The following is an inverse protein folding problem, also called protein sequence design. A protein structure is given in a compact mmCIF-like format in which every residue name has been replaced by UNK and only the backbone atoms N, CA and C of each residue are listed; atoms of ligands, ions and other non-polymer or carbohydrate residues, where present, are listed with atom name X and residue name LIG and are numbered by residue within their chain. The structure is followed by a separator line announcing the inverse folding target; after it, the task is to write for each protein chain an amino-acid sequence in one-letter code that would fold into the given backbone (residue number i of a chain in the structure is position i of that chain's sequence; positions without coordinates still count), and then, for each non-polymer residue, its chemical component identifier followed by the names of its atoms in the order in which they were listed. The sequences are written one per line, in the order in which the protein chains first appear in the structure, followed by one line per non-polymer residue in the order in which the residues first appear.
data_IF_925997269673
#
_entry.id   IF_925997269673
#
_cell.length_a   1.000
_cell.length_b   1.000
_cell.length_c   1.000
_cell.angle_alpha   90.00
_cell.angle_beta   90.00
_cell.angle_gamma   90.00
#
_symmetry.space_group_name_H-M   'P 1'
#
loop_
_entity.id
_entity.type
_entity.pdbx_description
1 polymer ?
#
# COMPACT_ATOMS: atom_id res chain seq x y z
N UNK A 1 -20.01 5.75 35.67
CA UNK A 1 -20.60 5.09 34.55
C UNK A 1 -19.90 6.10 33.32
N UNK A 2 -19.03 5.23 32.84
CA UNK A 2 -18.13 5.84 31.66
C UNK A 2 -18.97 6.10 30.39
N UNK A 3 -18.87 7.06 30.07
CA UNK A 3 -19.52 6.91 28.87
C UNK A 3 -19.36 5.91 27.67
N UNK A 4 -20.14 5.15 27.08
CA UNK A 4 -19.98 4.01 25.80
C UNK A 4 -19.69 5.69 24.64
N UNK A 5 -18.47 5.44 23.80
CA UNK A 5 -18.52 6.59 22.80
C UNK A 5 -18.42 6.07 21.74
N UNK A 6 -18.56 6.29 20.48
CA UNK A 6 -18.92 5.86 19.50
C UNK A 6 -16.74 5.26 18.68
N UNK A 7 -16.36 6.22 19.35
CA UNK A 7 -14.90 5.94 19.23
C UNK A 7 -14.51 4.63 19.68
N UNK A 8 -14.56 4.53 21.23
CA UNK A 8 -14.23 3.13 22.16
C UNK A 8 -14.86 2.07 21.75
N UNK A 9 -16.61 2.21 20.67
CA UNK A 9 -17.14 0.89 20.06
C UNK A 9 -16.29 0.58 19.30
N UNK A 10 -15.68 1.42 17.90
CA UNK A 10 -15.15 1.47 16.53
C UNK A 10 -13.79 1.16 17.03
N UNK A 11 -13.12 1.52 17.90
CA UNK A 11 -11.75 0.77 18.46
C UNK A 11 -11.69 -0.61 18.85
N UNK A 12 -12.80 -0.56 19.79
CA UNK A 12 -12.55 -2.09 20.32
C UNK A 12 -13.68 -3.62 18.79
N UNK A 13 -14.44 -2.95 17.84
CA UNK A 13 -14.88 -3.21 16.92
C UNK A 13 -13.61 -3.68 15.85
N UNK A 14 -12.85 -3.10 15.85
CA UNK A 14 -12.06 -3.20 14.79
C UNK A 14 -10.32 -3.77 15.47
N UNK A 15 -10.51 -4.06 16.58
CA UNK A 15 -9.83 -4.86 17.59
C UNK A 15 -10.29 -6.40 17.50
N UNK A 16 -11.32 -6.52 17.09
CA UNK A 16 -12.05 -7.78 17.37
C UNK A 16 -12.65 -8.38 15.71
N UNK A 17 -12.77 -7.24 15.07
CA UNK A 17 -13.25 -7.68 13.10
C UNK A 17 -12.16 -7.95 12.33
N UNK A 18 -10.75 -8.05 12.90
CA UNK A 18 -9.66 -8.22 11.42
C UNK A 18 -10.06 -9.57 10.74
N UNK A 19 -9.96 -8.83 9.86
CA UNK A 19 -9.73 -10.13 8.14
C UNK A 19 -10.57 -11.17 8.00
N UNK A 20 -12.18 -10.58 7.22
CA UNK A 20 -12.70 -11.72 6.41
C UNK A 20 -11.94 -12.52 5.23
N UNK A 21 -12.10 -13.95 5.76
CA UNK A 21 -12.04 -14.75 4.62
C UNK A 21 -13.44 -15.56 4.89
N UNK A 22 -14.14 -15.37 4.14
CA UNK A 22 -15.52 -16.43 3.74
C UNK A 22 -15.31 -17.16 2.53
N UNK A 23 -15.07 -18.11 2.80
CA UNK A 23 -15.53 -18.56 1.32
C UNK A 23 -16.69 -19.60 1.51
N UNK A 24 -17.68 -18.85 0.88
CA UNK A 24 -19.22 -18.86 1.25
C UNK A 24 -19.20 -20.73 -0.04
N UNK A 25 -19.50 -21.95 0.84
CA UNK A 25 -20.10 -22.74 0.13
C UNK A 25 -21.37 -23.03 -0.46
N UNK A 26 -21.07 -21.93 -1.62
CA UNK A 26 -22.63 -22.03 -2.61
C UNK A 26 -22.04 -21.13 -3.64
N UNK A 27 -21.73 -21.86 -4.73
CA UNK A 27 -21.24 -22.21 -5.81
C UNK A 27 -19.38 -22.00 -6.01
N UNK A 28 -18.39 -23.18 -5.68
CA UNK A 28 -17.54 -22.95 -5.75
C UNK A 28 -16.63 -22.53 -6.71
N UNK A 29 -16.76 -21.09 -7.28
CA UNK A 29 -16.11 -20.51 -7.49
C UNK A 29 -15.09 -19.82 -6.21
N UNK A 30 -13.36 -20.03 -6.19
CA UNK A 30 -12.43 -19.35 -4.94
C UNK A 30 -13.17 -18.09 -5.38
N UNK A 31 -12.98 -17.22 -3.87
CA UNK A 31 -13.13 -15.71 -4.05
C UNK A 31 -12.03 -15.33 -4.53
N UNK A 32 -11.88 -14.46 -5.61
CA UNK A 32 -11.02 -13.05 -6.16
C UNK A 32 -9.98 -13.33 -5.28
N UNK A 33 -8.63 -13.37 -5.18
CA UNK A 33 -7.77 -12.02 -4.39
C UNK A 33 -8.28 -10.88 -4.10
N UNK A 34 -7.67 -11.09 -2.75
CA UNK A 34 -8.37 -9.44 -2.42
C UNK A 34 -7.10 -8.68 -2.85
N UNK A 35 -7.35 -7.10 -3.37
CA UNK A 35 -6.36 -6.60 -3.91
C UNK A 35 -5.82 -5.58 -2.95
N UNK A 36 -4.77 -4.94 -3.13
CA UNK A 36 -4.65 -4.04 -1.94
C UNK A 36 -2.69 -3.16 -3.30
N UNK A 37 -3.29 -1.99 -2.96
CA UNK A 37 -1.84 -1.03 -3.36
C UNK A 37 -1.21 -0.66 -2.26
N UNK A 38 0.37 -1.16 -1.98
CA UNK A 38 0.87 -0.27 -1.11
C UNK A 38 1.67 0.82 -2.43
N UNK A 39 1.53 2.08 -1.58
CA UNK A 39 2.08 3.30 -2.55
C UNK A 39 3.35 3.50 -1.65
N UNK A 40 4.32 3.29 -1.86
CA UNK A 40 5.95 4.11 -1.42
C UNK A 40 6.10 4.95 -2.23
N UNK A 41 6.03 6.22 -1.19
CA UNK A 41 6.27 7.60 -1.74
C UNK A 41 7.69 8.01 -1.09
N UNK A 42 8.86 8.19 -1.81
CA UNK A 42 9.71 9.07 -1.91
C UNK A 42 9.95 10.17 -1.35
N UNK A 43 9.70 10.71 -1.03
CA UNK A 43 9.27 12.00 -0.66
C UNK A 43 10.58 13.18 -0.65
N UNK A 44 10.80 14.03 -2.07
CA UNK A 44 12.12 14.69 -2.25
C UNK A 44 12.40 13.96 -3.76
N UNK A 45 11.70 12.86 -4.48
CA UNK A 45 11.75 12.78 -5.94
C UNK A 45 12.96 11.55 -5.57
N UNK A 46 12.24 10.70 -7.05
CA UNK A 46 12.54 8.94 -7.22
C UNK A 46 13.84 9.38 -8.48
N UNK A 47 15.00 9.07 -8.73
CA UNK A 47 15.40 8.94 -9.77
C UNK A 47 15.27 8.91 -11.05
N UNK A 48 15.36 9.19 -11.79
CA UNK A 48 14.91 7.95 -13.26
C UNK A 48 16.14 6.98 -13.36
N UNK A 49 16.86 7.07 -12.69
CA UNK A 49 18.04 5.79 -13.08
C UNK A 49 17.72 4.27 -12.57
N UNK A 50 16.56 4.57 -11.83
CA UNK A 50 16.13 3.06 -11.11
C UNK A 50 15.08 2.28 -12.13
N UNK A 51 14.36 3.15 -12.96
CA UNK A 51 13.59 2.30 -14.09
C UNK A 51 14.25 2.60 -15.43
N UNK A 52 15.41 3.44 -16.00
CA UNK A 52 15.77 3.58 -17.00
C UNK A 52 16.94 3.66 -17.38
N UNK A 53 17.79 2.61 -16.46
CA UNK A 53 18.95 2.83 -16.22
C UNK A 53 19.78 3.27 -17.61
N UNK A 54 19.73 2.71 -18.80
CA UNK A 54 20.35 1.98 -20.13
C UNK A 54 20.21 3.84 -20.68
N UNK A 55 19.10 4.27 -20.97
CA UNK A 55 19.05 5.79 -20.98
C UNK A 55 20.34 6.82 -21.09
N UNK A 56 21.05 6.08 -19.83
CA UNK A 56 22.20 7.22 -19.35
C UNK A 56 23.10 6.60 -19.59
N UNK A 57 23.58 5.60 -20.61
CA UNK A 57 24.42 4.48 -20.81
C UNK A 57 25.64 5.28 -21.68
N UNK A 58 25.04 5.55 -22.55
CA UNK A 58 25.68 7.25 -23.79
C UNK A 58 26.43 8.34 -23.20
N UNK A 59 25.57 8.74 -22.13
CA UNK A 59 26.53 9.68 -21.60
C UNK A 59 27.06 9.32 -20.14
N UNK A 60 27.26 8.09 -19.87
CA UNK A 60 27.91 7.86 -18.51
C UNK A 60 27.30 8.01 -17.47
N UNK A 61 26.07 9.11 -17.46
CA UNK A 61 25.37 10.01 -16.20
C UNK A 61 25.13 9.00 -15.10
N UNK A 62 25.05 9.82 -14.00
CA UNK A 62 24.61 9.21 -12.84
C UNK A 62 25.64 7.39 -12.83
N UNK A 63 26.71 7.32 -12.76
CA UNK A 63 28.01 6.84 -12.70
C UNK A 63 27.29 5.75 -14.02
N UNK A 64 26.44 5.87 -14.54
CA UNK A 64 25.94 4.36 -15.29
C UNK A 64 27.16 3.84 -16.15
N UNK A 65 27.05 2.89 -16.31
CA UNK A 65 28.43 1.95 -17.17
C UNK A 65 27.33 0.26 -17.78
N UNK A 66 28.08 -0.13 -18.34
CA UNK A 66 27.42 -1.65 -19.42
C UNK A 66 27.36 -2.53 -17.75
N UNK A 67 28.15 -2.46 -17.21
CA UNK A 67 28.15 -3.46 -15.75
C UNK A 67 27.17 -2.82 -14.82
N UNK A 68 26.22 -1.55 -15.03
CA UNK A 68 25.13 -1.40 -13.78
C UNK A 68 23.76 -1.16 -14.57
N UNK A 69 24.12 -1.82 -15.15
CA UNK A 69 21.83 -1.74 -16.28
C UNK A 69 22.03 -3.20 -16.54
N UNK A 70 20.63 -3.60 -15.88
CA UNK A 70 19.69 -5.28 -16.31
C UNK A 70 18.67 -4.72 -16.83
N UNK A 71 19.12 -5.10 -18.35
CA UNK A 71 17.54 -5.35 -19.29
C UNK A 71 16.72 -6.05 -18.19
N UNK A 72 15.63 -5.91 -18.71
CA UNK A 72 14.21 -6.80 -18.56
C UNK A 72 13.53 -6.49 -20.06
N UNK A 73 12.26 -7.31 -19.75
CA UNK A 73 11.47 -7.71 -20.99
C UNK A 73 10.71 -6.26 -21.29
N UNK A 74 10.11 -6.23 -22.16
CA UNK A 74 9.30 -5.11 -22.33
C UNK A 74 9.73 -3.58 -22.85
N UNK A 75 11.18 -3.91 -23.06
CA UNK A 75 11.82 -2.41 -23.07
C UNK A 75 12.72 -1.54 -21.86
N UNK A 76 11.56 -2.39 -20.99
CA UNK A 76 12.72 -2.32 -19.60
C UNK A 76 14.16 -2.50 -18.59
N UNK A 77 14.92 -1.22 -18.71
CA UNK A 77 16.00 -1.25 -18.37
C UNK A 77 16.25 -0.73 -16.69
N UNK A 78 16.46 -1.18 -15.76
CA UNK A 78 16.91 -0.76 -14.41
C UNK A 78 18.09 -0.53 -14.31
N UNK A 79 18.56 -0.39 -13.06
CA UNK A 79 20.00 0.33 -12.50
C UNK A 79 20.48 -1.01 -11.41
N UNK A 80 20.70 -1.70 -12.18
CA UNK A 80 21.63 -3.73 -11.60
C UNK A 80 21.86 -3.52 -9.94
N UNK A 81 22.66 -2.18 -9.57
CA UNK A 81 22.99 -2.17 -8.43
C UNK A 81 21.26 -2.24 -7.04
N UNK A 82 20.78 -1.30 -7.67
CA UNK A 82 19.20 -0.96 -6.69
C UNK A 82 18.28 -2.26 -7.36
N UNK A 83 17.49 -2.18 -8.22
CA UNK A 83 15.98 -2.42 -8.57
C UNK A 83 16.46 -3.89 -9.34
N UNK A 84 17.62 -3.97 -10.22
CA UNK A 84 18.34 -5.09 -10.14
C UNK A 84 18.65 -6.71 -9.65
N UNK A 85 18.86 -6.11 -8.21
CA UNK A 85 18.85 -7.20 -7.06
C UNK A 85 17.44 -7.47 -6.55
N UNK A 86 16.10 -7.01 -6.80
CA UNK A 86 15.12 -7.26 -6.28
C UNK A 86 14.54 -8.43 -6.56
N UNK A 87 13.91 -9.42 -5.83
CA UNK A 87 13.56 -11.14 -5.88
C UNK A 87 12.86 -11.14 -7.67
N UNK A 88 13.20 -12.23 -7.54
CA UNK A 88 12.90 -12.67 -9.71
C UNK A 88 11.25 -12.71 -9.70
N UNK A 89 10.64 -12.79 -8.97
CA UNK A 89 9.06 -12.75 -9.03
C UNK A 89 8.76 -10.77 -8.70
N UNK A 90 9.71 -10.35 -8.30
CA UNK A 90 8.87 -8.68 -8.93
C UNK A 90 10.32 -8.41 -9.82
N UNK A 91 11.06 -8.80 -10.20
CA UNK A 91 11.33 -8.22 -11.74
C UNK A 91 10.74 -8.79 -13.16
N UNK A 92 10.08 -10.35 -12.77
CA UNK A 92 8.81 -10.59 -13.88
C UNK A 92 7.77 -9.90 -14.07
N UNK A 93 7.85 -9.19 -13.38
CA UNK A 93 6.29 -8.54 -12.64
C UNK A 93 6.36 -6.86 -12.62
N UNK A 94 7.51 -6.35 -13.37
CA UNK A 94 7.41 -4.80 -13.43
C UNK A 94 7.47 -4.15 -14.18
N UNK A 95 6.90 -2.70 -13.79
CA UNK A 95 6.52 -1.77 -15.03
C UNK A 95 7.46 -0.58 -14.78
N UNK A 96 7.72 -0.21 -15.59
CA UNK A 96 7.98 1.79 -15.59
C UNK A 96 7.11 2.53 -16.51
N UNK A 97 6.77 3.24 -15.71
CA UNK A 97 5.43 4.40 -15.80
C UNK A 97 5.62 5.60 -15.53
N UNK A 98 5.78 6.04 -17.16
CA UNK A 98 5.87 8.03 -16.88
C UNK A 98 4.63 8.37 -16.69
N UNK A 99 4.74 9.78 -16.02
CA UNK A 99 4.19 10.70 -15.87
C UNK A 99 4.46 12.07 -16.43
N UNK A 100 3.90 12.75 -17.14
CA UNK A 100 3.85 13.99 -17.36
C UNK A 100 2.97 15.17 -16.42
N UNK A 101 3.69 16.12 -15.19
CA UNK A 101 2.87 17.03 -14.37
C UNK A 101 3.35 18.34 -15.00
N UNK A 102 3.94 18.43 -15.03
CA UNK A 102 4.76 19.86 -15.73
C UNK A 102 5.19 20.51 -14.39
N UNK A 103 5.30 19.94 -13.23
CA UNK A 103 5.63 21.06 -11.70
C UNK A 103 7.24 20.41 -11.58
N UNK A 104 7.89 21.74 -10.85
CA UNK A 104 9.14 21.35 -10.86
C UNK A 104 9.56 21.73 -9.11
N UNK A 105 8.64 22.06 -8.65
CA UNK A 105 8.18 22.96 -6.87
C UNK A 105 7.58 21.73 -6.31
N UNK A 106 8.07 20.96 -4.67
CA UNK A 106 7.74 19.97 -3.89
C UNK A 106 6.37 20.56 -3.34
N UNK A 107 6.14 21.75 -3.06
CA UNK A 107 4.73 22.18 -2.72
C UNK A 107 3.37 22.36 -3.64
N UNK A 108 4.09 22.45 -4.89
CA UNK A 108 3.10 22.06 -5.77
C UNK A 108 2.94 20.58 -6.14
N UNK A 109 4.02 19.92 -6.97
CA UNK A 109 3.96 18.62 -6.88
C UNK A 109 3.53 17.55 -6.36
N UNK A 110 4.17 17.45 -4.74
CA UNK A 110 4.03 16.83 -4.07
C UNK A 110 2.14 16.81 -3.65
N UNK A 111 1.00 17.90 -3.72
CA UNK A 111 -0.25 17.61 -3.63
C UNK A 111 -0.85 17.19 -4.83
N UNK A 112 -0.24 17.56 -5.53
CA UNK A 112 -0.85 17.07 -7.01
C UNK A 112 -0.66 15.77 -7.48
N UNK A 113 -0.06 14.92 -7.16
CA UNK A 113 0.29 13.46 -6.95
C UNK A 113 -0.78 12.73 -6.20
N UNK A 114 -1.29 13.09 -4.88
CA UNK A 114 -2.55 12.70 -3.67
C UNK A 114 -3.65 12.86 -4.26
N UNK A 115 -3.81 14.41 -5.00
CA UNK A 115 -5.21 14.93 -4.91
C UNK A 115 -5.54 15.07 -6.33
N UNK A 116 -7.21 14.76 -6.76
CA UNK A 116 -7.57 14.86 -8.19
C UNK A 116 -8.81 16.14 -7.14
N UNK A 117 -8.71 17.65 -7.59
CA UNK A 117 -9.22 18.27 -7.58
C UNK A 117 -8.90 18.60 -6.10
N UNK A 118 -10.31 18.78 -5.08
CA UNK A 118 -10.41 18.75 -3.87
C UNK A 118 -10.32 17.04 -3.12
N UNK A 119 -10.09 15.73 -4.17
CA UNK A 119 -10.73 14.32 -3.27
C UNK A 119 -9.51 13.84 -3.44
N UNK A 120 -8.82 12.77 -2.94
CA UNK A 120 -7.99 11.89 -2.44
C UNK A 120 -7.91 10.57 -3.56
N UNK A 121 -6.67 10.89 -4.18
CA UNK A 121 -6.99 9.26 -4.84
C UNK A 121 -6.77 7.62 -3.90
N UNK A 122 -6.07 8.42 -3.02
CA UNK A 122 -6.08 6.45 -1.54
C UNK A 122 -7.75 6.51 -1.36
N UNK A 123 -8.72 7.54 -1.26
CA UNK A 123 -9.56 7.17 -0.49
C UNK A 123 -10.67 6.69 -1.70
N UNK A 124 -10.57 7.68 -2.72
CA UNK A 124 -11.28 7.12 -4.61
C UNK A 124 -10.86 5.81 -4.52
N UNK A 125 -9.40 5.23 -4.44
CA UNK A 125 -9.21 3.73 -4.83
C UNK A 125 -10.01 2.72 -4.08
N UNK A 126 -9.65 2.95 -2.62
CA UNK A 126 -10.03 2.22 -1.93
C UNK A 126 -11.34 2.17 -1.95
N UNK A 127 -12.15 2.93 -1.81
CA UNK A 127 -13.70 3.13 -2.10
C UNK A 127 -14.17 2.66 -3.26
N UNK A 128 -13.23 2.41 -4.65
CA UNK A 128 -13.72 1.71 -5.87
C UNK A 128 -13.68 0.12 -5.86
N UNK A 129 -12.49 -0.06 -5.01
CA UNK A 129 -12.17 -1.47 -5.14
C UNK A 129 -13.15 -2.00 -3.81
N UNK A 130 -13.62 -1.87 -3.21
CA UNK A 130 -14.85 -1.98 -2.14
C UNK A 130 -14.23 -2.82 -0.63
N UNK A 131 -14.72 -4.14 -0.63
CA UNK A 131 -14.33 -5.23 0.40
C UNK A 131 -14.86 -4.58 1.79
N UNK A 132 -14.55 -5.08 2.75
CA UNK A 132 -14.89 -5.53 4.20
C UNK A 132 -14.38 -4.69 5.39
N UNK A 133 -12.85 -4.41 4.61
CA UNK A 133 -11.89 -4.21 5.59
C UNK A 133 -12.11 -3.15 6.44
N UNK A 134 -11.68 -3.26 7.97
CA UNK A 134 -11.84 -2.08 8.61
C UNK A 134 -11.17 -0.86 8.47
N UNK A 135 -10.29 -0.78 8.18
CA UNK A 135 -9.39 0.35 7.49
C UNK A 135 -9.25 -0.45 6.00
N UNK A 136 -9.53 0.48 5.31
CA UNK A 136 -10.41 0.31 4.23
C UNK A 136 -8.64 1.29 3.26
N UNK A 137 -8.17 1.70 3.82
CA UNK A 137 -7.09 3.01 3.28
C UNK A 137 -5.89 3.30 4.71
N UNK A 138 -4.85 3.33 4.45
CA UNK A 138 -4.40 3.44 5.99
C UNK A 138 -2.73 4.11 5.41
N UNK A 139 -2.21 5.23 6.53
CA UNK A 139 -0.76 5.65 6.24
C UNK A 139 0.15 4.80 7.39
N UNK A 140 1.43 4.15 6.74
CA UNK A 140 1.80 3.61 8.16
C UNK A 140 3.16 4.77 8.30
N UNK A 141 3.13 5.21 9.74
CA UNK A 141 3.82 5.89 10.43
C UNK A 141 3.34 7.16 10.66
N UNK A 142 4.01 8.14 10.50
CA UNK A 142 3.25 9.24 11.02
C UNK A 142 3.49 11.09 9.87
N UNK A 143 4.01 10.26 8.81
CA UNK A 143 3.98 11.15 7.39
C UNK A 143 3.03 10.94 6.59
N UNK A 144 2.09 11.98 6.17
CA UNK A 144 0.38 11.61 6.00
C UNK A 144 1.21 12.32 4.29
N UNK A 145 0.25 11.30 3.62
CA UNK A 145 0.52 12.26 2.25
C UNK A 145 -0.01 14.07 2.10
N UNK A 146 0.67 14.42 0.74
CA UNK A 146 0.43 15.77 1.04
C UNK A 146 -1.23 16.41 0.25
N UNK A 147 -1.87 17.43 0.14
CA UNK A 147 -2.86 17.85 -0.22
C UNK A 147 -3.97 17.74 0.84
N UNK A 148 -5.23 17.33 0.14
CA UNK A 148 -6.50 17.38 0.75
C UNK A 148 -6.87 16.06 0.56
N UNK A 149 -6.90 15.33 2.14
CA UNK A 149 -7.27 14.18 2.44
C UNK A 149 -8.73 13.97 2.92
N UNK A 150 -10.21 14.39 2.18
CA UNK A 150 -11.30 14.31 2.73
C UNK A 150 -11.65 12.34 2.58
N UNK A 151 -12.69 12.03 3.49
CA UNK A 151 -13.23 11.05 3.33
C UNK A 151 -14.24 10.79 2.01
N UNK A 152 -14.52 9.47 1.44
CA UNK A 152 -14.84 9.04 0.11
C UNK A 152 -15.73 7.78 0.38
N UNK A 153 -17.18 8.24 0.10
CA UNK A 153 -17.93 7.33 0.69
C UNK A 153 -17.67 6.15 1.53
N UNK A 154 -17.74 7.00 2.73
CA UNK A 154 -17.26 6.57 4.50
C UNK A 154 -16.04 6.36 4.18
N UNK A 155 -15.36 6.17 3.40
CA UNK A 155 -13.38 5.42 3.82
C UNK A 155 -12.73 6.76 3.90
N UNK A 156 -11.45 6.80 4.80
CA UNK A 156 -10.54 7.69 5.12
C UNK A 156 -9.63 6.88 5.29
N UNK A 157 -8.66 8.21 4.83
CA UNK A 157 -7.31 7.69 5.48
C UNK A 157 -6.98 7.24 7.33
N UNK A 158 -6.54 6.23 7.68
CA UNK A 158 -6.30 5.87 9.09
C UNK A 158 -4.72 5.85 9.00
N UNK A 159 -4.29 6.57 10.04
CA UNK A 159 -2.94 6.65 10.10
C UNK A 159 -2.19 5.67 11.34
N UNK A 160 -1.55 4.73 10.75
CA UNK A 160 -0.79 3.18 11.50
C UNK A 160 0.49 3.84 12.25
N UNK A 161 0.46 4.49 13.33
CA UNK A 161 1.78 4.99 14.42
C UNK A 161 2.11 4.26 15.19
N UNK A 162 1.14 2.30 15.21
CA UNK A 162 1.36 1.65 16.13
C UNK A 162 0.41 0.53 15.64
N UNK A 163 1.42 -0.88 15.49
CA UNK A 163 1.13 -2.03 15.13
C UNK A 163 0.11 -2.71 16.05
N UNK A 164 0.08 -2.43 17.23
CA UNK A 164 -0.63 -3.13 18.58
C UNK A 164 -1.70 -3.63 18.24
N UNK A 165 -2.78 -2.48 18.21
CA UNK A 165 -4.14 -3.05 18.14
C UNK A 165 -4.14 -3.95 16.63
N UNK A 166 -3.46 -3.76 15.19
CA UNK A 166 -3.31 -4.77 14.48
C UNK A 166 -3.21 -6.25 14.76
N UNK A 167 -2.11 -6.17 15.19
CA UNK A 167 -1.35 -7.34 15.61
C UNK A 167 -2.87 -7.91 16.53
N UNK A 168 -3.05 -7.75 17.65
CA UNK A 168 -4.45 -8.10 18.41
C UNK A 168 -4.84 -8.58 17.53
N UNK A 169 -6.09 -7.68 16.88
CA UNK A 169 -6.83 -8.06 15.64
C UNK A 169 -6.58 -8.87 14.84
N UNK A 170 -5.30 -9.22 14.60
CA UNK A 170 -4.83 -10.57 13.68
C UNK A 170 -4.65 -11.62 14.56
N UNK A 171 -4.60 -11.70 15.79
CA UNK A 171 -4.56 -12.97 16.65
C UNK A 171 -3.04 -12.95 17.17
N UNK A 172 -2.63 -12.19 16.99
CA UNK A 172 -0.99 -12.40 17.17
C UNK A 172 -0.67 -12.05 18.40
N UNK A 173 -2.19 -11.94 19.31
CA UNK A 173 -1.33 -11.63 20.81
C UNK A 173 -1.19 -12.91 21.30
N UNK A 174 -0.20 -13.45 21.26
CA UNK A 174 0.23 -14.59 22.15
C UNK A 174 0.90 -13.82 23.94
N UNK A 175 -0.09 -13.91 24.71
CA UNK A 175 0.16 -14.12 26.11
C UNK A 175 -0.18 -12.45 26.34
N UNK A 176 -0.95 -11.61 26.09
CA UNK A 176 -1.32 -10.61 26.43
C UNK A 176 -3.06 -10.57 27.54
N UNK A 177 -2.75 -10.45 29.09
CA UNK A 177 -3.67 -11.03 29.55
C UNK A 177 -5.04 -10.15 29.49
N UNK A 178 -4.87 -8.74 28.71
CA UNK A 178 -5.68 -7.78 28.94
C UNK A 178 -7.02 -8.37 27.76
N UNK A 179 -6.19 -8.87 26.65
CA UNK A 179 -6.85 -9.37 25.36
C UNK A 179 -7.76 -10.41 25.66
N UNK A 180 -9.14 -10.06 25.55
CA UNK A 180 -10.70 -11.29 25.58
C UNK A 180 -10.11 -12.63 24.87
N UNK A 181 -10.21 -13.65 25.02
CA UNK A 181 -10.04 -14.93 24.74
C UNK A 181 -11.66 -14.73 23.38
N UNK A 182 -11.19 -14.97 22.01
CA UNK A 182 -12.52 -14.53 21.38
C UNK A 182 -13.47 -15.85 21.03
N UNK A 183 -13.14 -17.38 21.56
CA UNK A 183 -14.21 -18.29 21.66
C UNK A 183 -14.82 -17.92 23.12
N UNK A 184 -14.03 -17.43 23.62
CA UNK A 184 -14.96 -17.01 25.39
C UNK A 184 -15.49 -15.70 25.15
N UNK A 185 -14.90 -14.61 24.37
CA UNK A 185 -15.99 -13.53 24.04
C UNK A 185 -16.91 -13.57 23.15
N UNK A 186 -17.32 -14.76 22.35
CA UNK A 186 -18.08 -15.56 21.52
C UNK A 186 -19.08 -16.05 22.20
N UNK A 187 -18.68 -16.73 23.24
CA UNK A 187 -20.10 -17.17 23.96
C UNK A 187 -20.63 -16.35 24.73
N UNK A 188 -20.08 -15.53 25.43
CA UNK A 188 -20.34 -14.36 26.22
C UNK A 188 -21.01 -13.70 25.45
N UNK A 189 -20.98 -12.82 24.49
CA UNK A 189 -21.70 -12.18 23.90
C UNK A 189 -22.84 -13.14 23.55
N UNK A 190 -22.93 -14.47 23.18
CA UNK A 190 -24.12 -15.21 22.40
C UNK A 190 -24.91 -15.23 23.52
N UNK A 191 -24.43 -15.57 24.76
CA UNK A 191 -25.02 -15.90 25.94
C UNK A 191 -25.78 -14.76 26.36
N UNK A 192 -25.47 -13.30 26.11
CA UNK A 192 -25.71 -11.81 26.48
C UNK A 192 -27.29 -11.20 25.33
N UNK A 193 -26.89 -11.81 24.15
CA UNK A 193 -27.94 -12.19 23.19
C UNK A 193 -29.16 -12.68 23.69
N UNK A 194 -28.90 -14.37 23.72
CA UNK A 194 -29.62 -15.19 24.62
C UNK A 194 -30.56 -14.65 25.47
N UNK A 195 -29.91 -14.18 26.26
CA UNK A 195 -30.43 -13.18 27.43
C UNK A 195 -31.41 -12.30 27.49
N UNK A 196 -30.86 -11.75 26.39
CA UNK A 196 -31.49 -10.29 25.90
C UNK A 196 -32.67 -10.43 24.46
N UNK A 197 -32.69 -11.43 24.04
CA UNK A 197 -33.78 -12.07 22.72
C UNK A 197 -35.01 -11.62 23.48
N UNK A 198 -35.81 -11.78 24.49
CA UNK A 198 -36.74 -11.72 24.82
C UNK A 198 -37.35 -10.17 24.80
N UNK A 199 -36.27 -9.18 25.22
CA UNK A 199 -36.63 -7.61 25.21
C UNK A 199 -36.51 -7.11 24.02
N UNK A 200 -35.46 -7.14 23.02
CA UNK A 200 -35.06 -7.10 21.69
C UNK A 200 -36.21 -7.43 21.08
N UNK A 201 -37.25 -8.76 21.04
CA UNK A 201 -38.34 -9.36 20.53
C UNK A 201 -39.80 -8.12 20.75
N UNK A 202 -39.46 -7.68 22.10
CA UNK A 202 -40.77 -6.98 22.54
C UNK A 202 -40.40 -5.52 21.98
N UNK A 203 -39.51 -5.11 21.78
CA UNK A 203 -39.25 -3.31 21.28
C UNK A 203 -38.09 -3.38 20.07
N UNK A 204 -38.48 -3.91 18.75
CA UNK A 204 -37.90 -4.17 17.83
C UNK A 204 -37.40 -2.65 16.98
N UNK A 205 -37.95 -1.57 17.76
CA UNK A 205 -37.58 -0.36 16.73
C UNK A 205 -36.63 0.40 17.95
N UNK A 206 -37.04 0.67 18.98
CA UNK A 206 -36.17 1.62 20.44
C UNK A 206 -35.10 0.59 20.55
N UNK A 207 -35.07 -0.56 20.34
CA UNK A 207 -33.40 -1.33 20.47
C UNK A 207 -32.70 -2.08 18.98
N UNK A 208 -32.89 -1.89 18.07
CA UNK A 208 -32.44 -2.13 16.63
C UNK A 208 -31.26 -1.99 16.83
N UNK A 209 -30.23 -0.93 17.22
CA UNK A 209 -28.92 -0.67 17.04
C UNK A 209 -28.08 -1.62 18.38
N UNK A 210 -28.61 -2.34 19.08
CA UNK A 210 -28.38 -3.08 20.36
C UNK A 210 -28.02 -4.71 19.56
N UNK A 211 -29.51 -5.02 19.10
CA UNK A 211 -30.07 -6.08 18.07
C UNK A 211 -28.90 -6.53 17.24
N UNK A 212 -28.38 -5.07 16.33
CA UNK A 212 -27.33 -5.28 15.16
C UNK A 212 -26.18 -5.21 15.91
N UNK A 213 -25.92 -4.80 17.28
CA UNK A 213 -24.60 -5.00 17.72
C UNK A 213 -24.17 -6.05 18.55
N UNK A 214 -25.02 -6.74 18.81
CA UNK A 214 -25.06 -8.09 18.94
C UNK A 214 -24.53 -9.04 17.95
N UNK A 215 -25.87 -9.22 16.70
CA UNK A 215 -25.12 -9.92 15.84
C UNK A 215 -23.63 -9.94 15.21
N UNK A 216 -23.48 -8.15 14.81
CA UNK A 216 -22.18 -7.32 13.83
C UNK A 216 -21.09 -7.94 15.09
N UNK A 217 -21.30 -7.93 16.34
CA UNK A 217 -20.34 -8.72 17.32
C UNK A 217 -19.83 -9.91 17.33
N UNK A 218 -20.95 -11.03 17.04
CA UNK A 218 -20.59 -12.07 16.94
C UNK A 218 -20.16 -12.60 16.14
N UNK A 219 -20.74 -12.00 14.85
CA UNK A 219 -20.24 -12.07 13.65
C UNK A 219 -18.72 -11.87 13.13
N UNK A 220 -18.65 -10.76 14.19
CA UNK A 220 -16.78 -10.50 13.38
C UNK A 220 -15.89 -11.51 14.46
N UNK A 221 -16.24 -12.00 16.00
CA UNK A 221 -15.93 -12.56 16.78
C UNK A 221 -15.53 -14.12 16.29
N UNK A 222 -16.56 -14.93 15.44
CA UNK A 222 -16.59 -16.06 14.84
C UNK A 222 -16.35 -16.27 13.32
N UNK A 223 -15.63 -15.52 12.68
CA UNK A 223 -14.52 -14.96 11.64
C UNK A 223 -13.64 -15.75 11.77
N UNK A 224 -13.01 -16.50 11.64
CA UNK A 224 -11.54 -17.04 11.61
C UNK A 224 -10.43 -16.00 12.01
N UNK A 225 -10.12 -15.59 13.05
CA UNK A 225 -8.71 -14.79 12.68
C UNK A 225 -7.46 -15.52 12.04
N UNK A 226 -7.32 -14.42 11.31
CA UNK A 226 -5.74 -15.01 10.54
C UNK A 226 -5.00 -15.32 11.87
N UNK A 227 -4.06 -16.82 11.89
CA UNK A 227 -3.37 -17.04 13.36
C UNK A 227 -2.36 -16.36 12.58
N UNK A 228 -2.05 -15.22 12.90
CA UNK A 228 -0.52 -14.32 12.77
C UNK A 228 0.09 -14.57 13.90
N UNK A 229 1.20 -14.90 12.96
CA UNK A 229 2.77 -15.57 14.18
C UNK A 229 3.61 -14.22 14.35
N UNK A 230 3.15 -13.57 14.97
CA UNK A 230 3.93 -11.92 14.79
C UNK A 230 5.53 -11.72 15.10
N UNK A 231 6.45 -13.24 15.42
CA UNK A 231 7.35 -13.04 15.90
C UNK A 231 8.09 -13.32 14.84
N UNK A 232 7.52 -14.76 13.87
CA UNK A 232 7.99 -15.10 12.58
C UNK A 232 7.96 -13.98 11.73
N UNK A 233 6.90 -12.68 11.95
CA UNK A 233 6.97 -11.75 10.85
C UNK A 233 7.77 -10.35 11.12
N UNK A 234 7.81 -10.29 12.51
CA UNK A 234 8.95 -9.83 13.22
C UNK A 234 10.64 -9.66 12.77
N UNK A 235 10.98 -11.36 12.60
CA UNK A 235 12.06 -12.33 12.91
C UNK A 235 12.38 -11.52 11.17
N UNK A 236 11.45 -11.86 10.06
CA UNK A 236 11.30 -11.89 8.89
C UNK A 236 12.11 -10.15 8.25
N UNK A 237 11.56 -9.70 9.17
CA UNK A 237 11.81 -8.08 8.77
C UNK A 237 12.79 -7.70 9.86
N UNK A 238 14.37 -8.32 10.10
CA UNK A 238 15.03 -8.43 11.05
C UNK A 238 14.56 -6.84 12.07
N UNK A 239 13.36 -6.80 13.11
CA UNK A 239 12.86 -5.96 14.19
C UNK A 239 12.88 -7.01 15.54
N UNK A 240 12.82 -6.72 16.62
CA UNK A 240 12.87 -7.29 17.42
C UNK A 240 11.30 -7.01 17.71
N UNK A 241 10.92 -8.52 18.44
CA UNK A 241 9.28 -9.19 18.27
C UNK A 241 8.03 -8.17 19.46
N UNK A 242 9.40 -7.32 20.52
CA UNK A 242 8.49 -5.97 20.90
C UNK A 242 8.35 -5.21 20.57
N UNK A 243 8.51 -5.02 19.43
CA UNK A 243 8.56 -3.63 18.34
C UNK A 243 6.85 -3.31 17.64
N UNK A 244 6.25 -2.63 18.17
CA UNK A 244 5.07 -2.39 17.55
C UNK A 244 4.78 -1.21 17.12
N UNK A 245 5.78 0.14 17.23
CA UNK A 245 6.08 1.71 16.89
C UNK A 245 6.30 1.92 15.33
N UNK A 246 5.77 2.87 14.63
CA UNK A 246 5.96 2.64 13.33
C UNK A 246 6.90 4.03 13.02
N UNK A 247 8.03 3.61 13.50
CA UNK A 247 8.81 5.09 13.26
C UNK A 247 10.19 5.29 12.04
N UNK A 248 10.27 4.03 10.88
CA UNK A 248 11.15 3.86 10.14
C UNK A 248 10.91 3.18 8.80
N UNK A 249 11.08 3.07 7.60
CA UNK A 249 10.60 2.36 6.35
C UNK A 249 10.73 0.92 7.04
N UNK A 250 11.53 0.41 7.60
CA UNK A 250 11.43 -1.09 7.64
C UNK A 250 10.01 -1.20 8.57
N UNK A 251 9.54 -0.49 9.43
CA UNK A 251 8.72 -0.67 11.00
C UNK A 251 7.17 -0.56 9.89
N UNK A 252 7.78 0.61 8.44
CA UNK A 252 6.61 0.94 7.91
C UNK A 252 5.88 -0.06 6.72
N UNK A 253 6.99 -1.32 6.32
CA UNK A 253 7.06 -2.21 5.47
C UNK A 253 6.40 -3.52 6.60
N UNK A 254 6.52 -3.39 7.69
CA UNK A 254 5.80 -4.79 8.14
C UNK A 254 4.35 -4.24 8.81
N UNK A 255 3.91 -3.12 9.19
CA UNK A 255 2.87 -2.50 9.17
C UNK A 255 1.73 -2.31 7.52
N UNK A 256 2.62 -2.02 6.68
CA UNK A 256 2.26 -2.71 5.35
C UNK A 256 1.42 -3.83 4.87
N UNK A 257 2.36 -4.64 5.63
CA UNK A 257 1.93 -6.64 5.49
C UNK A 257 1.12 -7.08 6.28
N UNK A 258 0.64 -6.38 7.74
CA UNK A 258 -0.39 -6.66 8.41
C UNK A 258 -1.28 -5.86 7.90
N UNK A 259 -1.55 -4.96 7.74
CA UNK A 259 -2.86 -4.08 6.46
C UNK A 259 -3.45 -5.00 5.64
N UNK A 260 -2.28 -5.41 4.48
CA UNK A 260 -2.50 -6.51 3.61
C UNK A 260 -3.12 -7.42 4.38
N UNK A 261 -2.57 -8.06 5.18
CA UNK A 261 -3.60 -9.45 6.40
C UNK A 261 -4.95 -8.94 6.86
N UNK A 262 -4.93 -8.01 7.22
CA UNK A 262 -6.04 -7.20 7.59
C UNK A 262 -6.83 -6.69 6.54
N UNK A 263 -6.60 -7.04 4.94
CA UNK A 263 -7.64 -6.55 3.85
C UNK A 263 -7.87 -5.14 3.59
N UNK A 264 -7.21 -4.32 3.89
CA UNK A 264 -6.55 -2.98 3.66
C UNK A 264 -6.47 -2.64 2.00
N UNK A 265 -7.47 -1.98 1.12
CA UNK A 265 -6.98 -1.89 -0.16
C UNK A 265 -6.02 -0.84 -0.68
N UNK A 266 -5.80 0.13 0.09
CA UNK A 266 -4.23 1.25 -0.17
C UNK A 266 -3.82 1.07 1.26
N UNK A 267 -2.45 1.28 0.72
CA UNK A 267 -1.39 1.21 1.59
C UNK A 267 -0.76 2.78 1.34
N UNK A 268 -0.50 3.76 2.31
CA UNK A 268 0.90 4.41 2.36
C UNK A 268 2.05 4.47 2.74
N UNK A 269 3.22 4.46 2.74
CA UNK A 269 4.58 4.21 3.10
C UNK A 269 5.34 5.45 2.44
N UNK A 270 5.71 6.40 3.04
CA UNK A 270 6.61 7.32 3.15
C UNK A 270 7.98 7.46 3.69
N UNK A 271 8.92 7.65 2.81
CA UNK A 271 10.21 8.01 3.29
C UNK A 271 10.88 9.28 2.78
N UNK A 272 11.07 9.99 4.05
CA UNK A 272 11.58 11.19 3.55
C UNK A 272 13.34 11.58 3.09
N UNK A 273 13.73 12.82 2.81
CA UNK A 273 14.64 13.32 2.40
C UNK A 273 15.48 12.71 1.16
N UNK A 274 14.94 12.60 0.07
CA UNK A 274 15.06 12.34 -1.36
C UNK A 274 15.27 13.31 -2.01
N UNK A 275 15.56 14.66 -1.21
CA UNK A 275 16.00 16.28 -2.03
C UNK A 275 17.39 15.87 -1.98
N UNK A 276 18.10 15.18 -3.05
CA UNK A 276 19.42 14.70 -2.85
C UNK A 276 20.40 15.74 -4.15
N UNK A 277 19.54 17.24 -3.52
CA UNK A 277 20.88 17.84 -4.64
C UNK A 277 22.55 17.86 -4.45
N UNK A 278 23.01 17.86 -5.44
CA UNK A 278 24.14 17.71 -5.19
C UNK A 278 24.89 16.16 -5.08
N UNK A 279 23.74 15.54 -5.29
CA UNK A 279 24.15 13.91 -6.14
C UNK A 279 24.32 14.03 -8.09
N UNK A 280 26.10 14.02 -7.79
CA UNK A 280 26.20 14.56 -9.68
C UNK A 280 26.15 13.23 -9.93
N UNK A 281 26.52 11.69 -9.29
CA UNK A 281 26.84 10.77 -10.04
C UNK A 281 25.89 9.14 -9.49
N UNK A 282 24.74 9.81 -8.78
CA UNK A 282 23.49 8.42 -8.24
C UNK A 282 23.99 7.80 -7.29
N UNK A 283 25.70 7.98 -6.39
CA UNK A 283 26.17 7.83 -5.37
C UNK A 283 24.99 7.86 -4.17
N UNK A 284 24.64 8.87 -4.15
CA UNK A 284 23.69 9.00 -2.54
C UNK A 284 22.24 8.38 -3.02
N UNK A 285 21.51 8.42 -4.12
CA UNK A 285 20.52 8.10 -4.01
C UNK A 285 20.59 6.18 -4.48
N UNK A 286 21.48 5.42 -5.05
CA UNK A 286 21.85 4.27 -4.53
C UNK A 286 22.13 3.55 -3.35
N UNK A 287 22.75 4.53 -2.43
CA UNK A 287 23.26 4.32 -0.94
C UNK A 287 21.84 3.85 -0.41
N UNK A 288 20.89 5.42 -0.54
CA UNK A 288 19.94 5.48 -0.03
C UNK A 288 18.90 4.15 0.00
N UNK A 289 18.77 3.87 -1.61
CA UNK A 289 18.04 2.58 -2.20
C UNK A 289 18.32 1.32 -0.98
N UNK A 290 19.27 1.06 -1.31
CA UNK A 290 20.01 -0.07 -0.86
C UNK A 290 20.20 -0.55 0.46
N UNK A 291 20.29 1.23 1.65
CA UNK A 291 20.34 1.09 2.78
C UNK A 291 18.76 0.61 3.64
N UNK A 292 18.09 1.56 3.33
CA UNK A 292 16.53 2.40 3.35
C UNK A 292 15.56 1.46 3.11
N UNK A 293 15.12 1.58 1.69
CA UNK A 293 14.26 0.90 0.75
C UNK A 293 14.32 -0.80 0.62
N UNK A 294 15.25 -1.61 -0.38
CA UNK A 294 15.56 -2.54 -0.87
C UNK A 294 15.14 -3.62 0.43
N UNK A 295 15.72 -3.26 1.53
CA UNK A 295 16.34 -4.53 2.53
C UNK A 295 14.66 -4.89 2.93
N UNK A 296 14.20 -3.98 3.82
CA UNK A 296 12.72 -4.26 4.05
C UNK A 296 11.55 -4.57 2.68
N UNK A 297 11.65 -3.47 1.74
CA UNK A 297 11.13 -4.48 0.92
C UNK A 297 11.01 -5.32 0.07
N UNK A 298 12.34 -5.92 -0.09
CA UNK A 298 12.60 -7.26 -0.71
C UNK A 298 11.73 -8.60 0.35
N UNK A 299 11.86 -8.16 1.15
CA UNK A 299 10.93 -9.12 1.91
C UNK A 299 9.27 -9.12 2.16
N UNK A 300 9.60 -7.59 1.96
CA UNK A 300 7.70 -7.48 2.03
C UNK A 300 7.03 -8.16 0.14
N UNK A 301 8.25 -8.14 -1.00
CA UNK A 301 7.61 -8.57 -2.09
C UNK A 301 7.69 -10.09 -2.46
N UNK A 302 8.95 -10.55 -1.23
CA UNK A 302 8.27 -11.98 -1.41
C UNK A 302 7.27 -12.25 -0.87
N UNK A 303 7.16 -12.27 0.56
CA UNK A 303 5.98 -12.68 1.45
C UNK A 303 4.81 -12.39 0.94
N UNK A 304 4.41 -11.21 -0.08
CA UNK A 304 3.29 -10.69 -0.47
C UNK A 304 2.78 -11.46 -2.02
N UNK A 305 3.56 -11.24 -2.73
CA UNK A 305 3.78 -12.00 -3.66
C UNK A 305 3.57 -13.39 -3.86
N UNK A 306 3.81 -14.52 -2.76
CA UNK A 306 3.61 -15.58 -2.42
C UNK A 306 2.35 -15.97 -1.68
N UNK A 307 1.50 -15.02 -1.51
CA UNK A 307 0.23 -14.88 -1.22
C UNK A 307 -0.78 -15.36 -2.25
N UNK A 308 -1.76 -16.34 -1.75
CA UNK A 308 -2.45 -17.06 -2.74
C UNK A 308 -4.13 -16.13 -2.58
N UNK A 309 -4.52 -15.58 -1.89
CA UNK A 309 -5.47 -15.13 -1.76
C UNK A 309 -5.56 -13.23 -1.13
N UNK A 310 -4.53 -12.96 -1.98
CA UNK A 310 -3.66 -11.54 -1.63
C UNK A 310 -3.63 -11.14 -3.19
N UNK A 311 -3.85 -10.27 -3.84
CA UNK A 311 -3.05 -9.65 -4.72
C UNK A 311 -2.29 -8.23 -4.93
N UNK A 312 -1.59 -7.97 -4.29
CA UNK A 312 -0.82 -6.80 -4.20
C UNK A 312 -0.06 -6.62 -5.06
N UNK A 313 -0.32 -4.76 -5.10
CA UNK A 313 0.56 -4.10 -6.18
C UNK A 313 1.19 -3.49 -5.39
N UNK A 314 2.68 -3.48 -5.73
CA UNK A 314 3.23 -2.07 -4.83
C UNK A 314 3.37 -1.01 -6.47
N UNK A 315 3.70 0.27 -5.40
CA UNK A 315 4.41 1.52 -7.08
C UNK A 315 5.63 1.94 -5.66
N UNK A 316 6.42 2.68 -6.48
CA UNK A 316 7.51 3.46 -6.18
C UNK A 316 7.26 4.20 -6.86
N UNK A 317 7.45 5.89 -6.08
CA UNK A 317 7.51 6.86 -7.03
C UNK A 317 8.28 8.60 -5.93
N UNK A 318 7.95 9.52 -6.61
CA UNK A 318 8.63 10.70 -5.92
C UNK A 318 7.57 11.87 -6.44
N UNK A 319 7.80 12.84 -6.31
CA UNK A 319 7.73 14.47 -6.38
C UNK A 319 7.64 15.06 -7.96
N UNK A 320 8.93 14.37 -8.27
CA UNK A 320 9.16 14.36 -10.08
C UNK A 320 10.48 13.19 -10.25
N UNK A 321 11.05 13.30 -11.07
CA UNK A 321 12.29 12.77 -11.70
C UNK A 321 13.43 13.73 -11.46
N UNK A 322 14.68 13.07 -10.75
CA UNK A 322 15.57 13.76 -10.80
C UNK A 322 16.53 13.77 -12.48
N UNK A 323 17.44 14.58 -12.06
CA UNK A 323 18.20 14.89 -13.24
C UNK A 323 19.47 15.53 -13.12
N UNK A 324 20.36 14.76 -14.30
CA UNK A 324 21.46 15.94 -13.69
C UNK A 324 22.15 16.65 -14.78
N UNK A 325 22.97 17.74 -14.03
CA UNK A 325 24.11 17.56 -13.53
C UNK A 325 23.00 17.98 -12.32
N UNK A 326 23.16 17.67 -10.87
CA UNK A 326 23.02 18.43 -9.66
C UNK A 326 22.47 17.49 -8.90
N UNK A 327 21.37 16.41 -9.49
CA UNK A 327 19.81 15.76 -9.01
C UNK A 327 18.56 16.99 -9.04
N UNK A 328 18.83 17.69 -9.91
CA UNK A 328 17.82 19.06 -9.80
C UNK A 328 16.33 18.45 -9.91
N UNK A 329 15.55 19.06 -10.40
CA UNK A 329 13.91 19.16 -10.30
C UNK A 329 13.49 18.60 -11.89
N UNK A 330 12.71 17.76 -12.15
CA UNK A 330 12.02 18.01 -13.48
C UNK A 330 10.44 18.35 -13.47
N UNK A 331 9.74 18.64 -14.89
CA UNK A 331 8.49 18.64 -14.97
C UNK A 331 7.81 16.89 -14.98
N UNK A 332 8.39 16.26 -14.49
CA UNK A 332 7.74 14.95 -14.71
C UNK A 332 8.66 13.91 -13.99
N UNK A 333 7.65 12.37 -13.74
CA UNK A 333 8.05 11.17 -13.26
C UNK A 333 8.12 10.44 -13.55
N UNK A 334 9.34 9.14 -13.22
CA UNK A 334 8.69 7.95 -13.29
C UNK A 334 8.61 7.28 -12.30
N UNK A 335 7.72 5.86 -12.19
CA UNK A 335 7.27 5.31 -11.05
C UNK A 335 7.65 3.52 -11.39
N UNK A 336 8.01 3.16 -10.62
CA UNK A 336 8.49 1.63 -10.80
C UNK A 336 6.79 0.68 -9.92
N UNK A 337 6.14 0.11 -11.07
CA UNK A 337 4.97 -0.80 -10.48
C UNK A 337 5.35 -2.06 -10.55
N UNK A 338 4.86 -3.19 -9.85
CA UNK A 338 5.47 -4.33 -9.34
C UNK A 338 4.23 -5.05 -8.69
N UNK A 339 3.22 -6.20 -9.59
CA UNK A 339 2.16 -6.85 -9.11
C UNK A 339 1.93 -7.60 -10.47
N UNK A 340 0.45 -8.91 -9.36
CA UNK A 340 0.50 -9.56 -10.20
C UNK A 340 -0.21 -9.91 -11.73
N UNK A 341 -1.09 -8.47 -11.90
CA UNK A 341 -1.45 -7.86 -12.72
C UNK A 341 -0.34 -7.01 -13.90
N UNK A 342 0.70 -7.09 -13.10
CA UNK A 342 1.95 -5.59 -14.33
C UNK A 342 2.59 -6.78 -15.21
N UNK A 343 2.81 -6.18 -16.46
CA UNK A 343 3.30 -6.83 -17.30
C UNK A 343 4.36 -6.41 -17.60
N UNK A 344 5.81 -7.01 -17.51
CA UNK A 344 7.07 -6.36 -17.76
C UNK A 344 7.14 -5.27 -18.99
N UNK A 345 7.62 -4.37 -18.48
CA UNK A 345 7.97 -3.45 -19.79
C UNK A 345 8.18 -2.48 -19.14
N UNK A 346 7.72 -0.36 -20.30
CA UNK A 346 8.44 0.63 -19.33
C UNK A 346 7.04 1.31 -20.75
N UNK A 347 6.69 2.02 -20.15
CA UNK A 347 5.93 3.50 -20.52
C UNK A 347 6.53 4.49 -19.89
N UNK A 348 7.13 4.46 -19.15
CA UNK A 348 7.89 5.57 -18.40
C UNK A 348 9.60 5.68 -19.02
N UNK A 349 10.26 5.02 -20.03
CA UNK A 349 11.34 5.42 -19.85
C UNK A 349 11.95 6.54 -20.30
N UNK A 350 12.89 7.50 -19.51
CA UNK A 350 13.23 8.60 -20.03
C UNK A 350 14.00 8.73 -20.90
N UNK A 351 14.54 9.68 -21.45
CA UNK A 351 15.71 10.17 -22.43
C UNK A 351 17.20 10.23 -21.62
N UNK A 352 17.94 10.72 -22.31
CA UNK A 352 19.19 10.62 -21.35
C UNK A 352 19.07 12.49 -20.60
N UNK A 353 18.66 13.11 -20.92
CA UNK A 353 18.41 14.38 -20.33
C UNK A 353 17.02 14.60 -19.54
N UNK A 354 16.61 13.17 -18.96
CA UNK A 354 15.48 13.02 -18.30
C UNK A 354 14.08 13.37 -18.65
N UNK A 355 13.72 13.35 -20.48
CA UNK A 355 12.66 13.79 -20.87
C UNK A 355 11.59 12.18 -21.00
N UNK A 356 10.55 12.94 -20.75
CA UNK A 356 9.37 11.66 -21.19
C UNK A 356 8.96 12.05 -22.61
N UNK A 357 8.67 11.02 -23.64
CA UNK A 357 7.95 10.59 -24.97
C UNK A 357 6.62 11.96 -24.95
N UNK A 358 6.69 12.49 -26.10
CA UNK A 358 5.55 13.60 -26.25
C UNK A 358 4.45 12.71 -26.26
N UNK A 359 2.94 13.17 -25.58
CA UNK A 359 1.75 12.64 -25.43
C UNK A 359 2.50 11.50 -24.30
N UNK A 360 2.98 11.54 -22.91
CA UNK A 360 2.79 10.82 -22.18
C UNK A 360 2.29 11.48 -20.99
N UNK A 361 1.09 10.29 -20.40
CA UNK A 361 -0.14 10.89 -19.88
C UNK A 361 0.53 11.48 -18.83
N UNK A 362 -0.85 12.34 -18.02
CA UNK A 362 -0.83 12.79 -16.72
C UNK A 362 -0.46 11.95 -15.19
N UNK A 363 -1.13 12.75 -14.17
CA UNK A 363 -0.87 11.81 -12.40
C UNK A 363 -2.43 11.21 -12.28
N UNK A 364 -3.50 11.72 -13.62
CA UNK A 364 -4.55 11.39 -13.24
C UNK A 364 -4.79 9.53 -14.11
N UNK A 365 -4.08 9.86 -15.31
CA UNK A 365 -3.77 8.71 -15.74
C UNK A 365 -2.84 7.49 -15.46
N UNK A 366 -1.81 7.90 -14.38
CA UNK A 366 -1.29 7.48 -13.79
C UNK A 366 -2.15 6.46 -12.45
N UNK A 367 -3.12 7.36 -11.84
CA UNK A 367 -3.93 6.70 -11.36
C UNK A 367 -4.79 5.85 -11.77
N UNK A 368 -5.07 6.02 -12.71
CA UNK A 368 -6.07 4.54 -13.72
C UNK A 368 -5.80 3.66 -14.10
N UNK A 369 -3.93 3.86 -14.47
CA UNK A 369 -3.39 2.26 -14.36
C UNK A 369 -3.19 2.06 -13.02
N UNK A 370 -3.09 2.56 -11.98
CA UNK A 370 -2.63 1.83 -10.29
C UNK A 370 -4.49 0.67 -10.26
N UNK A 371 -5.40 1.87 -10.78
CA UNK A 371 -6.54 1.13 -10.39
C UNK A 371 -6.94 0.00 -11.43
N UNK A 372 -6.12 0.10 -12.89
CA UNK A 372 -6.79 -1.29 -13.44
C UNK A 372 -5.54 -2.38 -12.96
N UNK A 373 -4.33 -2.09 -12.77
CA UNK A 373 -3.58 -2.90 -12.42
C UNK A 373 -3.64 -3.99 -10.58
N UNK A 374 -4.77 -3.10 -9.67
CA UNK A 374 -5.79 -3.76 -8.77
C UNK A 374 -6.57 -4.12 -9.16
N UNK A 375 -7.10 -4.45 -10.31
CA UNK A 375 -8.42 -4.96 -10.64
C UNK A 375 -9.20 -4.16 -10.10
N UNK A 376 -9.30 -3.11 -9.90
CA UNK A 376 -10.71 -2.43 -9.51
C UNK A 376 -11.49 -2.35 -10.67
N UNK A 377 -12.96 -2.69 -9.89
CA UNK A 377 -13.90 -3.27 -11.19
C UNK A 377 -14.67 -1.84 -11.78
N UNK A 378 -14.26 -0.55 -11.32
CA UNK A 378 -14.67 0.13 -12.29
C UNK A 378 -13.11 1.66 -12.48
N UNK A 379 -13.60 2.41 -13.22
CA UNK A 379 -12.63 3.08 -13.68
C UNK A 379 -12.84 4.49 -13.00
N UNK A 380 -12.54 4.51 -11.51
CA UNK A 380 -12.69 5.87 -10.76
C UNK A 380 -11.76 7.28 -11.40
N UNK A 381 -10.66 7.35 -12.04
CA UNK A 381 -9.67 8.18 -12.64
C UNK A 381 -9.79 7.85 -14.25
N UNK A 382 -10.75 7.77 -15.00
CA UNK A 382 -10.78 7.44 -16.53
C UNK A 382 -10.07 6.29 -16.90
N UNK A 383 -10.11 5.98 -18.21
CA UNK A 383 -9.73 4.64 -18.89
C UNK A 383 -8.25 4.66 -18.79
N UNK A 384 -7.33 3.59 -18.73
CA UNK A 384 -6.50 2.85 -18.36
C UNK A 384 -5.66 3.08 -19.81
N UNK A 385 -4.28 4.47 -19.95
CA UNK A 385 -3.73 4.73 -21.13
C UNK A 385 -2.36 3.79 -21.16
N UNK A 386 -2.33 3.23 -20.35
CA UNK A 386 -1.30 1.94 -20.35
C UNK A 386 -1.43 0.72 -20.46
N UNK A 387 -2.29 0.19 -21.60
CA UNK A 387 -2.79 -0.53 -22.13
C UNK A 387 -1.29 -2.27 -22.13
N UNK A 388 -0.23 -1.33 -22.53
CA UNK A 388 0.87 -1.96 -23.23
C UNK A 388 1.72 -2.76 -21.84
N UNK A 389 1.48 -2.13 -20.71
CA UNK A 389 2.20 -2.52 -19.68
C UNK A 389 1.03 -3.60 -18.45
N UNK A 390 -0.05 -3.56 -18.89
CA UNK A 390 -1.25 -4.46 -17.95
C UNK A 390 -1.24 -6.03 -18.71
N UNK A 391 -1.76 -6.56 -17.63
CA UNK A 391 -2.65 -8.05 -17.96
C UNK A 391 -3.68 -7.75 -17.81
N UNK A 392 -4.70 -8.65 -18.34
CA UNK A 392 -6.06 -8.84 -18.24
C UNK A 392 -6.28 -9.21 -17.49
#
# INVERSE_FOLDING_TARGET
MSSFSRRGLLQGAAALAGASLLPSKAFAQAAAPKSTLLCIFLDGGYNALFGSADSFLAGGTFGTSAGTVKTLGGGLAVDAPTFGTMPQVALDRMASVGVRHGLTAHEAAQPSLWTMSNRSYPTMLAKALGGDAAIKAAVVGNQMPAGARPAEGGVSLQTISDMRATIVALGGAVGDPTVPDRAIATDVMAGSDMMSARRLKRSPRSLRSVADGFSTGIDALKKNGLVLDYNALASAYSIPTTTTAVNNFRTQMVAAELMVLAGSNVVVAIDQGWDTHGDTNGNTVRTMMNQRILPPLNTFLARTQAMTDRDVTVVIFGDFSRSLPGSDHQGNMTATVIGKKVKQGSTGKVGGNVSLPAGTPGIQEFWAYLAAVTGCPGQPFGNNPHTAITLT
#
